data_IF_816110865628
#
_entry.id   IF_816110865628
#
_cell.length_a   1.000
_cell.length_b   1.000
_cell.length_c   1.000
_cell.angle_alpha   90.00
_cell.angle_beta   90.00
_cell.angle_gamma   90.00
#
_symmetry.space_group_name_H-M   'P 1'
#
loop_
_entity.id
_entity.type
_entity.pdbx_description
1 polymer ?
#
# COMPACT_ATOMS: atom_id res chain seq x y z
N UNK A 1 11.04 -31.68 4.36
CA UNK A 1 10.37 -31.67 3.23
C UNK A 1 9.36 -33.14 2.86
N UNK A 2 8.23 -32.99 2.89
CA UNK A 2 7.24 -34.42 2.43
C UNK A 2 7.24 -34.62 1.52
N UNK A 3 7.48 -35.63 0.57
CA UNK A 3 7.33 -36.56 -0.69
C UNK A 3 5.95 -37.39 -0.99
N UNK A 4 4.85 -37.09 -2.27
CA UNK A 4 4.29 -38.16 -2.81
C UNK A 4 4.30 -38.32 -3.70
N UNK A 5 3.94 -40.33 -4.00
CA UNK A 5 4.06 -40.39 -5.30
C UNK A 5 3.05 -39.92 -6.04
N UNK A 6 2.97 -40.18 -7.46
CA UNK A 6 1.84 -39.92 -8.79
C UNK A 6 0.71 -39.81 -8.24
N UNK A 7 0.36 -40.46 -7.66
CA UNK A 7 -0.78 -41.24 -7.07
C UNK A 7 -1.37 -40.57 -6.06
N UNK A 8 -1.23 -40.50 -5.35
CA UNK A 8 -1.17 -39.51 -4.02
C UNK A 8 -1.45 -38.18 -4.25
N UNK A 9 -0.04 -37.79 -5.00
CA UNK A 9 -0.21 -35.98 -5.31
C UNK A 9 -1.39 -35.95 -6.26
N UNK A 10 -1.66 -36.43 -7.00
CA UNK A 10 -3.44 -36.14 -7.82
C UNK A 10 -4.50 -35.91 -7.10
N UNK A 11 -4.41 -36.93 -6.09
CA UNK A 11 -5.03 -36.79 -4.69
C UNK A 11 -5.51 -35.06 -4.10
N UNK A 12 -3.94 -35.02 -3.96
CA UNK A 12 -3.34 -33.38 -2.76
C UNK A 12 -3.86 -32.47 -3.71
N UNK A 13 -3.26 -32.81 -5.39
CA UNK A 13 -3.41 -31.19 -6.35
C UNK A 13 -4.55 -31.77 -6.91
N UNK A 14 -5.76 -32.39 -6.69
CA UNK A 14 -7.00 -32.39 -7.78
C UNK A 14 -6.60 -32.52 -9.37
N UNK A 15 -5.78 -32.80 -9.73
CA UNK A 15 -4.46 -32.31 -11.12
C UNK A 15 -4.75 -33.79 -12.00
N UNK A 16 -5.09 -33.79 -13.13
CA UNK A 16 -4.51 -35.05 -14.00
C UNK A 16 -3.13 -35.41 -13.84
N UNK A 17 -3.04 -36.69 -13.95
CA UNK A 17 -1.19 -37.24 -14.03
C UNK A 17 -0.65 -36.10 -15.21
N UNK A 18 -1.08 -36.02 -16.26
CA UNK A 18 -1.01 -35.22 -17.77
C UNK A 18 -0.81 -34.06 -16.92
N UNK A 19 -1.64 -33.03 -16.48
CA UNK A 19 -0.97 -32.01 -15.77
C UNK A 19 -0.15 -31.76 -14.91
N UNK A 20 0.16 -33.06 -14.01
CA UNK A 20 1.48 -32.82 -13.12
C UNK A 20 2.21 -32.46 -14.26
N UNK A 21 2.56 -33.72 -15.39
CA UNK A 21 3.87 -34.01 -15.91
C UNK A 21 4.27 -32.76 -16.70
N UNK A 22 3.13 -32.07 -17.36
CA UNK A 22 3.42 -31.14 -17.87
C UNK A 22 3.83 -29.94 -17.44
N UNK A 23 3.27 -29.43 -16.00
CA UNK A 23 3.73 -28.78 -14.85
C UNK A 23 5.18 -28.70 -14.94
N UNK A 24 5.68 -29.48 -14.42
CA UNK A 24 7.03 -30.39 -14.33
C UNK A 24 8.29 -29.96 -15.50
N UNK A 25 7.52 -30.02 -16.75
CA UNK A 25 8.09 -29.88 -17.97
C UNK A 25 8.61 -28.10 -18.16
N UNK A 26 7.47 -27.72 -18.13
CA UNK A 26 7.45 -26.04 -17.78
C UNK A 26 7.85 -25.77 -16.88
N UNK A 27 8.42 -26.19 -15.83
CA UNK A 27 8.99 -25.85 -14.95
C UNK A 27 10.03 -26.70 -14.23
N UNK A 28 11.40 -26.56 -14.95
CA UNK A 28 12.30 -27.51 -14.68
C UNK A 28 13.47 -27.17 -13.47
N UNK A 29 13.18 -26.26 -12.50
CA UNK A 29 13.45 -26.09 -11.78
C UNK A 29 13.33 -26.73 -10.45
N UNK A 30 11.57 -26.41 -10.65
CA UNK A 30 10.53 -27.27 -9.59
C UNK A 30 11.27 -28.89 -9.67
N UNK A 31 11.15 -29.13 -11.01
CA UNK A 31 11.47 -30.83 -11.57
C UNK A 31 12.41 -31.09 -11.07
N UNK A 32 13.42 -30.21 -10.49
CA UNK A 32 15.01 -30.27 -9.81
C UNK A 32 14.97 -31.01 -8.63
N UNK A 33 13.79 -30.17 -7.83
CA UNK A 33 13.24 -30.77 -6.58
C UNK A 33 12.93 -32.13 -6.30
N UNK A 34 12.05 -32.63 -7.50
CA UNK A 34 11.70 -34.02 -7.28
C UNK A 34 12.59 -34.97 -7.04
N UNK A 35 12.30 -35.85 -6.25
CA UNK A 35 12.83 -37.14 -6.24
C UNK A 35 12.60 -38.75 -6.82
N UNK A 36 13.59 -39.52 -7.66
CA UNK A 36 13.56 -40.64 -7.80
C UNK A 36 14.08 -41.50 -6.46
N UNK A 37 12.85 -42.76 -6.54
CA UNK A 37 12.82 -43.47 -5.61
C UNK A 37 12.51 -45.29 -6.09
N UNK A 38 12.68 -45.73 -5.86
CA UNK A 38 12.29 -47.02 -6.59
C UNK A 38 12.14 -47.39 -8.04
N UNK A 39 12.07 -46.63 -8.63
CA UNK A 39 11.76 -46.04 -10.18
C UNK A 39 10.43 -45.28 -10.12
N UNK A 40 10.02 -44.36 -9.29
CA UNK A 40 9.41 -44.09 -9.21
C UNK A 40 9.41 -42.65 -8.89
N UNK A 41 9.00 -41.56 -9.49
CA UNK A 41 9.22 -40.20 -9.40
C UNK A 41 7.99 -39.98 -8.05
N UNK A 42 9.01 -38.99 -7.32
CA UNK A 42 8.31 -39.01 -5.93
C UNK A 42 8.21 -37.08 -5.92
N UNK A 43 7.03 -36.35 -5.74
CA UNK A 43 6.76 -35.09 -5.57
C UNK A 43 6.37 -34.50 -4.44
N UNK A 44 7.15 -32.76 -4.09
CA UNK A 44 7.08 -32.33 -2.74
C UNK A 44 5.86 -31.99 -2.88
N UNK A 45 5.56 -31.89 -1.58
CA UNK A 45 3.89 -31.96 -0.99
C UNK A 45 3.71 -30.49 -1.15
N UNK A 46 4.67 -29.76 -0.71
CA UNK A 46 4.71 -28.16 -0.77
C UNK A 46 4.33 -27.49 -2.22
N UNK A 47 4.50 -28.40 -3.32
CA UNK A 47 4.41 -28.12 -4.37
C UNK A 47 3.32 -28.10 -5.33
N UNK A 48 2.18 -28.82 -4.45
CA UNK A 48 0.65 -28.83 -3.99
C UNK A 48 -0.40 -27.52 -4.52
N UNK A 49 0.44 -26.35 -3.98
CA UNK A 49 0.35 -24.97 -4.06
C UNK A 49 0.11 -24.91 -5.36
N UNK A 50 0.78 -25.31 -6.36
CA UNK A 50 0.87 -24.29 -7.76
C UNK A 50 -0.34 -24.83 -8.56
N UNK A 51 -0.72 -25.72 -8.13
CA UNK A 51 -2.01 -26.65 -8.80
C UNK A 51 -3.46 -26.15 -8.21
N UNK A 52 -3.40 -25.27 -7.41
CA UNK A 52 -4.65 -24.45 -6.42
C UNK A 52 -4.58 -22.76 -7.31
N UNK A 53 -5.66 -23.05 -7.84
CA UNK A 53 -6.20 -21.91 -8.14
C UNK A 53 -6.69 -20.86 -8.03
N UNK A 54 -6.88 -20.43 -6.71
CA UNK A 54 -7.26 -19.58 -5.99
C UNK A 54 -5.83 -19.07 -5.00
N UNK A 55 -5.05 -20.10 -4.55
CA UNK A 55 -3.87 -19.87 -4.29
C UNK A 55 -3.22 -19.06 -4.68
N UNK A 56 -2.79 -19.64 -6.74
CA UNK A 56 -1.97 -18.58 -7.62
C UNK A 56 -3.00 -17.69 -7.66
N UNK A 57 -4.13 -17.18 -7.98
CA UNK A 57 -4.73 -15.85 -7.77
C UNK A 57 -4.05 -14.89 -7.22
N UNK A 58 -4.51 -15.64 -5.79
CA UNK A 58 -3.63 -13.99 -5.17
C UNK A 58 -2.50 -13.90 -4.82
N UNK A 59 -1.25 -14.74 -5.52
CA UNK A 59 -0.04 -14.99 -5.33
C UNK A 59 -0.45 -13.72 -6.30
N UNK A 60 -0.70 -13.87 -7.93
CA UNK A 60 -0.42 -13.04 -8.75
C UNK A 60 -0.95 -11.57 -8.57
N UNK A 61 -2.22 -11.52 -7.91
CA UNK A 61 -2.51 -10.41 -7.28
C UNK A 61 -1.85 -9.33 -6.50
N UNK A 62 -1.28 -10.19 -5.60
CA UNK A 62 -0.26 -9.32 -4.75
C UNK A 62 1.09 -9.00 -5.76
N UNK A 63 1.88 -9.97 -6.44
CA UNK A 63 2.78 -9.65 -7.59
C UNK A 63 2.42 -8.62 -8.59
N UNK A 64 1.33 -8.44 -9.16
CA UNK A 64 0.77 -7.12 -9.93
C UNK A 64 0.80 -6.02 -9.27
N UNK A 65 0.51 -6.22 -7.92
CA UNK A 65 0.38 -5.09 -6.87
C UNK A 65 2.30 -4.29 -6.51
N UNK A 66 3.03 -4.88 -6.20
CA UNK A 66 4.01 -4.84 -6.44
C UNK A 66 5.01 -4.53 -7.38
N UNK A 67 4.49 -5.00 -8.57
CA UNK A 67 5.24 -4.86 -10.03
C UNK A 67 4.52 -3.69 -10.26
N UNK A 68 3.45 -2.89 -9.72
CA UNK A 68 2.79 -1.85 -10.37
C UNK A 68 3.16 -0.76 -8.89
N UNK A 69 3.80 -1.05 -8.13
CA UNK A 69 4.65 -0.31 -7.15
C UNK A 69 5.98 0.16 -7.52
N UNK A 70 6.42 -0.83 -8.25
CA UNK A 70 7.93 -0.56 -8.31
C UNK A 70 8.09 0.32 -9.63
N UNK A 71 7.00 -0.25 -10.47
CA UNK A 71 6.97 0.45 -11.64
C UNK A 71 6.20 2.12 -11.59
N UNK A 72 5.73 2.37 -10.49
CA UNK A 72 5.62 3.90 -10.01
C UNK A 72 6.72 4.52 -9.54
N UNK A 73 7.70 3.98 -8.54
CA UNK A 73 8.96 4.07 -8.26
C UNK A 73 9.63 4.73 -9.35
N UNK A 74 9.90 3.59 -10.40
CA UNK A 74 10.67 4.24 -11.22
C UNK A 74 10.29 4.90 -12.07
N UNK A 75 9.11 5.50 -12.34
CA UNK A 75 8.69 6.32 -12.90
C UNK A 75 8.77 8.00 -12.47
N UNK A 76 8.56 7.67 -11.04
CA UNK A 76 9.56 8.82 -10.17
C UNK A 76 10.76 9.33 -10.44
N UNK A 77 11.29 8.13 -9.71
CA UNK A 77 12.66 8.24 -10.10
C UNK A 77 13.38 9.00 -11.58
N UNK A 78 12.98 9.15 -12.29
CA UNK A 78 12.94 9.11 -13.50
C UNK A 78 12.72 10.34 -14.23
N UNK A 79 11.43 11.40 -13.37
CA UNK A 79 11.28 12.30 -13.64
C UNK A 79 11.51 13.23 -11.75
N UNK A 80 12.26 13.85 -11.61
CA UNK A 80 12.82 14.51 -10.48
C UNK A 80 12.15 15.75 -10.30
N UNK A 81 11.57 16.21 -11.69
CA UNK A 81 10.39 17.75 -11.32
C UNK A 81 9.31 17.11 -10.49
N UNK A 82 8.77 16.10 -11.16
CA UNK A 82 7.52 15.67 -10.52
C UNK A 82 6.96 15.60 -9.30
N UNK A 83 5.80 16.49 -9.03
CA UNK A 83 5.37 16.30 -7.81
C UNK A 83 5.27 14.83 -6.90
N UNK A 84 5.14 13.89 -7.18
CA UNK A 84 5.61 12.50 -6.83
C UNK A 84 7.05 12.33 -6.05
N UNK A 85 8.39 13.01 -6.72
CA UNK A 85 9.72 12.41 -6.80
C UNK A 85 9.75 13.81 -5.36
N UNK A 86 9.65 14.98 -5.36
CA UNK A 86 9.49 15.56 -4.47
C UNK A 86 8.93 15.43 -2.91
N UNK A 87 7.85 15.08 -3.10
CA UNK A 87 7.10 14.36 -2.16
C UNK A 87 7.56 13.12 -1.05
N UNK A 88 8.25 11.93 -2.51
CA UNK A 88 9.06 11.05 -2.11
C UNK A 88 10.21 11.12 -1.48
N UNK A 89 10.97 12.35 -1.30
CA UNK A 89 12.45 12.93 -0.94
C UNK A 89 12.21 13.51 0.93
N UNK A 90 10.56 13.74 0.79
CA UNK A 90 10.26 14.00 2.27
C UNK A 90 10.34 12.87 3.45
N UNK A 91 10.62 13.09 4.49
CA UNK A 91 10.45 12.18 5.53
C UNK A 91 8.82 11.91 5.94
N UNK A 92 8.19 10.83 5.94
CA UNK A 92 6.97 10.59 6.48
C UNK A 92 6.70 9.83 7.42
N UNK A 93 6.01 9.84 8.33
CA UNK A 93 6.33 8.93 9.83
C UNK A 93 4.73 8.06 9.25
N UNK A 94 3.87 8.22 9.45
CA UNK A 94 2.51 7.70 8.69
C UNK A 94 1.72 7.90 7.41
N UNK A 95 1.00 6.49 7.10
CA UNK A 95 0.05 6.94 6.36
C UNK A 95 -1.55 6.35 6.99
N UNK A 96 -2.37 7.41 6.55
CA UNK A 96 -3.73 7.40 6.94
C UNK A 96 -4.44 7.22 5.78
N UNK A 97 -5.63 6.47 6.14
CA UNK A 97 -7.04 6.45 5.40
C UNK A 97 -7.73 7.00 6.49
N UNK A 98 -9.26 7.59 5.55
CA UNK A 98 -10.14 8.18 6.80
C UNK A 98 -11.37 7.96 5.83
N UNK A 99 -11.70 6.71 6.52
CA UNK A 99 -12.89 6.76 5.37
C UNK A 99 -14.43 6.86 5.76
N UNK A 100 -15.08 8.17 5.89
CA UNK A 100 -15.65 9.04 6.80
C UNK A 100 -17.56 7.94 6.40
N UNK A 101 -17.94 7.90 7.67
CA UNK A 101 -19.46 6.89 8.01
C UNK A 101 -20.43 7.79 6.97
N UNK A 102 -20.99 8.97 6.77
CA UNK A 102 -21.87 10.09 6.34
C UNK A 102 -21.00 10.25 4.48
N UNK A 103 -21.93 10.64 3.69
CA UNK A 103 -21.55 10.57 2.36
C UNK A 103 -20.93 12.39 2.62
N UNK A 104 -19.79 12.54 2.25
CA UNK A 104 -19.16 13.73 1.70
C UNK A 104 -18.64 13.63 0.59
N UNK A 105 -18.70 15.16 -0.04
CA UNK A 105 -18.23 15.64 -1.41
C UNK A 105 -16.89 15.80 -1.11
N UNK A 106 -16.12 15.94 -2.48
CA UNK A 106 -14.36 16.28 -2.69
C UNK A 106 -14.28 17.73 -1.25
N UNK A 107 -14.93 18.06 -1.79
CA UNK A 107 -14.95 19.63 -0.91
C UNK A 107 -14.87 19.93 0.74
N UNK A 108 -15.99 19.09 0.89
CA UNK A 108 -16.18 18.73 2.19
C UNK A 108 -14.71 18.08 2.50
N UNK A 109 -14.45 16.87 2.13
CA UNK A 109 -13.26 15.97 2.61
C UNK A 109 -12.04 17.03 2.91
N UNK A 110 -11.77 17.97 1.63
CA UNK A 110 -10.79 18.99 1.42
C UNK A 110 -10.33 19.77 2.65
N UNK A 111 -11.98 20.54 3.27
CA UNK A 111 -12.00 21.22 4.02
C UNK A 111 -11.75 19.90 5.60
N UNK A 112 -11.88 19.07 6.15
CA UNK A 112 -12.10 18.32 7.02
C UNK A 112 -10.58 18.20 7.13
N UNK A 113 -9.48 17.81 6.23
CA UNK A 113 -8.22 18.00 6.44
C UNK A 113 -7.47 19.13 6.73
N UNK A 114 -7.64 20.46 6.35
CA UNK A 114 -7.72 21.37 7.01
C UNK A 114 -7.63 21.75 8.09
N UNK A 115 -8.91 21.29 8.87
CA UNK A 115 -9.61 21.77 9.89
C UNK A 115 -8.84 20.30 10.77
N UNK A 116 -8.38 19.59 10.42
CA UNK A 116 -7.76 18.23 11.01
C UNK A 116 -6.14 18.77 11.42
N UNK A 117 -5.48 19.73 10.57
CA UNK A 117 -4.15 19.90 10.70
C UNK A 117 -4.20 20.88 11.27
N UNK A 118 -4.87 22.51 11.47
CA UNK A 118 -5.06 23.30 12.15
C UNK A 118 -5.38 22.87 13.82
N UNK A 119 -6.30 21.61 14.31
CA UNK A 119 -6.54 21.05 15.20
C UNK A 119 -5.14 20.39 15.79
N UNK A 120 -4.38 19.85 15.20
CA UNK A 120 -3.15 19.22 15.70
C UNK A 120 -1.92 20.36 15.85
N UNK A 121 -2.02 21.55 14.95
CA UNK A 121 -1.22 22.53 14.82
C UNK A 121 -1.23 23.21 15.92
N UNK A 122 -2.80 23.31 16.35
CA UNK A 122 -3.04 23.95 17.56
C UNK A 122 -2.21 23.32 18.70
N UNK A 123 -2.54 22.62 19.05
CA UNK A 123 -2.27 21.45 20.05
C UNK A 123 -0.60 20.92 20.29
N UNK A 124 -0.39 20.38 19.47
CA UNK A 124 1.37 20.14 19.28
C UNK A 124 2.03 20.96 18.45
N UNK A 125 2.08 21.97 17.76
CA UNK A 125 2.90 22.89 16.81
C UNK A 125 4.27 23.05 17.92
N UNK A 126 3.75 23.58 19.00
CA UNK A 126 4.85 23.79 19.97
C UNK A 126 5.88 22.60 20.29
N UNK A 127 5.67 21.76 20.61
CA UNK A 127 6.40 20.54 20.75
C UNK A 127 6.82 19.47 19.59
N UNK A 128 5.93 19.99 18.67
CA UNK A 128 6.69 18.82 17.18
C UNK A 128 6.50 20.07 16.16
N UNK A 129 7.29 19.46 15.05
CA UNK A 129 6.97 19.93 13.36
C UNK A 129 6.20 18.99 13.21
N UNK A 130 4.89 19.55 12.12
CA UNK A 130 4.00 18.55 11.42
C UNK A 130 3.74 18.89 10.06
N UNK A 131 3.81 17.97 9.04
CA UNK A 131 3.39 17.94 7.80
C UNK A 131 2.74 16.78 7.53
N UNK A 132 1.57 17.48 6.56
CA UNK A 132 0.51 16.64 6.26
C UNK A 132 0.46 17.09 4.83
N UNK A 133 0.42 16.03 3.94
CA UNK A 133 0.07 15.87 2.52
C UNK A 133 -1.06 14.91 2.52
N UNK A 134 -1.98 15.25 1.69
CA UNK A 134 -3.34 14.73 1.46
C UNK A 134 -3.79 14.64 -0.30
N UNK A 135 -5.01 13.53 0.25
CA UNK A 135 -6.09 13.31 -1.30
C UNK A 135 -7.15 12.99 -1.11
N UNK A 136 -7.78 13.44 -1.82
CA UNK A 136 -9.47 13.30 -2.08
C UNK A 136 -10.12 12.21 -3.12
N UNK A 137 -10.13 11.26 -2.86
CA UNK A 137 -10.76 10.11 -3.89
C UNK A 137 -11.72 9.84 -3.38
N UNK A 138 -13.20 8.93 -5.01
CA UNK A 138 -14.43 9.37 -4.59
C UNK A 138 -14.22 7.62 -4.76
N UNK A 139 -15.12 6.96 -3.38
CA UNK A 139 -15.32 5.60 -3.17
C UNK A 139 -16.14 4.81 -4.57
N UNK A 140 -15.00 3.37 -4.71
CA UNK A 140 -15.34 2.59 -5.79
C UNK A 140 -17.00 2.19 -5.47
N UNK A 141 -17.43 1.50 -4.89
CA UNK A 141 -18.25 0.87 -4.19
C UNK A 141 -19.92 1.58 -3.55
N UNK A 142 -19.50 3.22 -3.19
CA UNK A 142 -20.88 3.68 -2.75
C UNK A 142 -20.62 5.46 -3.21
N UNK A 143 -21.06 6.06 -3.02
CA UNK A 143 -21.26 7.59 -3.06
C UNK A 143 -20.74 8.28 -1.96
N UNK A 144 -20.05 9.23 -2.91
CA UNK A 144 -18.75 10.01 -1.20
C UNK A 144 -17.23 9.99 -1.99
N UNK A 145 -16.96 10.82 -0.70
CA UNK A 145 -15.09 10.69 -0.71
C UNK A 145 -14.62 10.51 0.52
N UNK A 146 -13.53 9.83 0.36
CA UNK A 146 -12.25 9.87 1.89
C UNK A 146 -10.62 10.10 1.04
N UNK A 147 -10.73 10.09 2.05
CA UNK A 147 -8.86 10.90 2.23
C UNK A 147 -8.09 9.68 2.44
N UNK A 148 -6.87 10.14 1.79
CA UNK A 148 -5.29 9.51 2.05
C UNK A 148 -4.84 10.93 2.76
N UNK A 149 -3.97 10.41 3.20
CA UNK A 149 -3.25 10.93 3.83
C UNK A 149 -1.45 10.50 4.15
N UNK A 150 -0.68 10.96 3.96
CA UNK A 150 0.78 11.17 4.90
C UNK A 150 1.13 11.73 5.90
N UNK A 151 1.55 11.49 6.92
CA UNK A 151 1.69 12.69 8.30
C UNK A 151 3.20 12.46 8.53
N UNK A 152 3.73 13.22 8.35
CA UNK A 152 5.38 13.37 9.19
C UNK A 152 4.84 14.18 10.77
N UNK A 153 5.53 13.87 12.07
CA UNK A 153 5.75 13.98 13.61
C UNK A 153 7.13 13.91 13.46
N UNK A 154 7.31 15.12 13.46
CA UNK A 154 9.49 15.51 13.65
C UNK A 154 9.63 14.98 15.13
N UNK A 155 8.71 14.72 16.24
CA UNK A 155 8.90 13.95 17.60
C UNK A 155 8.68 13.30 17.98
N UNK A 156 9.34 11.58 17.70
CA UNK A 156 9.17 10.52 17.69
C UNK A 156 8.10 9.82 19.39
N UNK A 157 8.26 10.86 20.06
CA UNK A 157 7.88 10.76 21.25
C UNK A 157 6.41 10.90 21.57
N UNK A 158 5.90 11.69 20.75
CA UNK A 158 4.46 12.13 20.10
C UNK A 158 3.44 11.31 19.30
N UNK A 159 4.24 10.63 18.72
CA UNK A 159 3.50 9.48 17.12
C UNK A 159 2.32 8.80 17.76
N UNK A 160 2.04 8.24 19.13
CA UNK A 160 1.40 7.36 19.23
C UNK A 160 0.12 8.65 20.08
N UNK A 161 0.84 9.69 20.74
CA UNK A 161 -0.52 10.49 21.25
C UNK A 161 -1.03 11.28 20.24
N UNK A 162 -0.18 11.63 19.07
CA UNK A 162 -0.76 11.99 17.64
C UNK A 162 -1.78 11.31 17.02
N UNK A 163 -1.35 9.89 17.09
CA UNK A 163 -2.54 8.84 16.18
C UNK A 163 -3.70 8.39 16.91
N UNK A 164 -3.42 8.30 18.31
CA UNK A 164 -4.87 8.59 18.95
C UNK A 164 -5.69 9.84 19.16
N UNK A 165 -5.15 11.19 18.79
CA UNK A 165 -5.84 12.32 18.76
C UNK A 165 -6.55 11.86 17.37
N UNK A 166 -5.71 11.66 15.99
CA UNK A 166 -6.17 11.68 15.12
C UNK A 166 -7.56 10.45 15.07
N UNK A 167 -7.45 9.67 15.98
CA UNK A 167 -8.62 8.51 15.81
C UNK A 167 -9.86 8.79 16.78
N UNK A 168 -9.38 9.56 17.65
CA UNK A 168 -10.40 10.18 18.68
C UNK A 168 -11.33 11.72 17.44
N UNK A 169 -10.46 12.02 16.93
CA UNK A 169 -11.37 13.28 16.43
C UNK A 169 -12.09 12.63 15.57
N UNK A 170 -11.79 11.70 14.33
CA UNK A 170 -12.60 11.01 13.31
C UNK A 170 -13.35 9.56 14.17
N UNK A 171 -13.61 9.56 15.84
CA UNK A 171 -14.37 8.64 16.01
C UNK A 171 -15.56 7.74 15.78
N UNK A 172 -16.57 8.48 14.97
CA UNK A 172 -17.23 8.21 14.51
C UNK A 172 -17.19 7.72 12.81
N UNK A 173 -15.65 8.05 12.30
CA UNK A 173 -15.77 6.94 11.21
C UNK A 173 -14.70 6.06 11.39
N UNK A 174 -14.16 5.72 10.10
CA UNK A 174 -12.86 4.56 9.91
C UNK A 174 -11.95 5.12 9.63
N UNK A 175 -10.93 4.65 10.94
CA UNK A 175 -9.20 5.60 10.53
C UNK A 175 -8.30 4.43 10.55
N UNK A 176 -7.79 4.29 9.51
CA UNK A 176 -6.81 3.08 9.27
C UNK A 176 -5.38 3.87 9.08
N UNK A 177 -4.20 3.32 10.22
CA UNK A 177 -3.01 3.53 10.29
C UNK A 177 -2.09 2.90 10.12
N UNK A 178 -1.30 3.06 9.56
CA UNK A 178 -0.04 2.39 9.41
C UNK A 178 1.22 3.24 9.04
N UNK A 179 2.24 2.40 9.20
CA UNK A 179 3.57 3.22 9.01
C UNK A 179 3.73 3.53 7.78
N UNK A 180 4.94 4.44 7.89
CA UNK A 180 4.84 5.11 6.47
C UNK A 180 5.82 4.15 5.89
N UNK A 181 6.04 3.74 4.74
CA UNK A 181 7.35 2.54 3.96
C UNK A 181 7.28 3.38 2.62
N UNK A 182 8.43 3.98 2.33
CA UNK A 182 8.48 4.86 1.13
C UNK A 182 8.37 3.62 -0.02
N UNK A 183 8.83 2.69 0.04
CA UNK A 183 9.21 1.29 -0.86
C UNK A 183 7.71 0.81 -1.65
N UNK A 184 6.35 1.44 -0.26
CA UNK A 184 5.09 0.98 -0.80
C UNK A 184 4.64 1.91 -1.26
N UNK A 185 3.46 1.62 -2.01
CA UNK A 185 2.60 2.72 -2.67
C UNK A 185 2.03 3.69 -2.28
N UNK A 186 2.26 4.20 -1.24
CA UNK A 186 1.10 4.93 -0.37
C UNK A 186 1.61 6.29 -1.05
N UNK A 187 2.88 7.02 -1.61
CA UNK A 187 2.93 8.67 -2.26
C UNK A 187 2.40 8.68 -3.41
N UNK A 188 2.76 7.26 -4.22
CA UNK A 188 2.59 6.63 -5.48
C UNK A 188 1.20 6.62 -5.68
N UNK A 189 0.72 6.08 -4.99
CA UNK A 189 -0.83 5.52 -4.84
C UNK A 189 -1.80 6.75 -4.88
N UNK A 190 -1.41 7.95 -4.17
CA UNK A 190 -1.95 9.00 -3.27
C UNK A 190 -2.07 10.04 -4.75
N UNK A 191 -0.34 10.51 -5.19
CA UNK A 191 -0.55 10.90 -6.39
C UNK A 191 -0.24 10.33 -7.76
N UNK A 192 -1.20 9.62 -8.21
CA UNK A 192 -1.71 9.14 -9.29
C UNK A 192 -2.36 9.68 -10.51
N UNK A 193 -1.98 10.18 -11.57
CA UNK A 193 -2.64 10.60 -12.56
C UNK A 193 -4.52 11.53 -12.44
N UNK A 194 -4.86 11.91 -12.47
CA UNK A 194 -6.51 11.90 -12.09
C UNK A 194 -6.45 12.59 -10.31
N UNK A 195 -5.57 12.09 -10.06
CA UNK A 195 -5.93 12.69 -8.05
C UNK A 195 -5.19 14.19 -7.75
N UNK A 196 -4.85 14.19 -8.72
CA UNK A 196 -3.44 15.39 -8.49
C UNK A 196 -4.12 16.90 -8.97
N UNK A 197 -5.26 16.60 -9.81
CA UNK A 197 -5.16 17.87 -10.62
C UNK A 197 -6.14 19.06 -9.72
N UNK A 198 -6.91 18.67 -8.95
CA UNK A 198 -7.43 19.51 -7.88
C UNK A 198 -7.78 19.24 -6.53
N UNK A 199 -7.21 17.82 -6.18
CA UNK A 199 -7.95 17.42 -4.98
C UNK A 199 -6.72 17.19 -3.77
N UNK A 200 -5.71 17.62 -3.88
CA UNK A 200 -4.79 17.33 -2.75
C UNK A 200 -4.55 18.84 -2.31
N UNK A 201 -3.52 18.72 -1.21
CA UNK A 201 -3.13 19.91 -0.75
C UNK A 201 -1.73 18.89 0.30
N UNK A 202 -0.75 20.55 0.45
CA UNK A 202 0.49 20.07 1.20
C UNK A 202 0.27 21.13 2.52
N UNK A 203 0.51 20.33 4.08
CA UNK A 203 0.26 21.71 5.06
C UNK A 203 1.17 21.18 6.14
N UNK A 204 2.07 22.49 6.43
CA UNK A 204 3.06 22.14 7.37
C UNK A 204 4.23 23.32 7.84
N UNK A 205 4.41 23.17 9.19
CA UNK A 205 5.04 24.30 9.72
C UNK A 205 6.98 23.93 9.47
N UNK A 206 7.25 23.00 9.15
CA UNK A 206 8.77 22.84 8.24
C UNK A 206 8.54 22.88 7.02
N UNK A 207 7.60 23.44 6.16
CA UNK A 207 7.84 23.77 5.06
C UNK A 207 9.42 24.06 3.98
N UNK A 208 9.37 24.89 5.12
CA UNK A 208 10.31 26.51 4.36
C UNK A 208 11.81 25.42 5.18
N UNK A 209 11.45 24.97 5.68
CA UNK A 209 13.37 23.91 5.86
C UNK A 209 14.29 23.24 5.46
N UNK A 210 13.01 22.70 4.50
CA UNK A 210 13.65 21.19 3.48
C UNK A 210 13.78 22.08 2.57
N UNK A 211 13.44 23.53 1.65
CA UNK A 211 13.94 24.08 0.84
C UNK A 211 12.97 23.35 -0.33
N UNK A 212 11.79 23.09 -0.05
CA UNK A 212 10.72 22.51 -1.15
C UNK A 212 9.57 24.02 -0.91
N UNK A 213 9.86 24.79 -2.21
CA UNK A 213 8.75 26.05 -2.79
C UNK A 213 7.69 25.26 -3.01
N UNK A 214 6.65 24.93 -2.32
CA UNK A 214 5.18 24.20 -3.09
C UNK A 214 4.37 25.70 -2.93
N UNK A 215 4.16 26.07 -4.37
CA UNK A 215 3.62 27.10 -4.21
C UNK A 215 1.99 26.88 -4.12
N UNK A 216 1.70 27.51 -2.92
CA UNK A 216 0.38 27.82 -2.31
C UNK A 216 -0.39 27.93 -3.20
N UNK A 217 -0.92 26.77 -3.88
CA UNK A 217 -2.82 27.41 -4.93
C UNK A 217 -3.87 27.86 -4.19
#
# INVERSE_FOLDING_TARGET
MKYENITEFKITTKASKSKVYRFYKKNEELFSETKLKSGKRLFPVDHARYFDSEIMFDENKILRQENQSMRNLIDCLVDKDSLQYRLWQLDWSFFVTIAYKAERNQKGCFKQMHALYEHLEKKYGEATALRLFFTSEPFTNRKGYHNHLVLNIANKKLHEEIITEIQKYFSYDRVDVGIYDPYKAGIFYMSKKGTINEDWDILGNNLKQDGLQFENR
#
